data_IF_203664253771
#
_entry.id   IF_203664253771
#
_cell.length_a   1.000
_cell.length_b   1.000
_cell.length_c   1.000
_cell.angle_alpha   90.00
_cell.angle_beta   90.00
_cell.angle_gamma   90.00
#
_symmetry.space_group_name_H-M   'P 1'
#
loop_
_entity.id
_entity.type
_entity.pdbx_description
1 polymer ?
#
# COMPACT_ATOMS: atom_id res chain seq x y z
N UNK A 1 18.40 4.86 -17.95
CA UNK A 1 17.45 4.64 -17.04
C UNK A 1 16.06 5.95 -17.01
N UNK A 2 15.15 5.31 -18.09
CA UNK A 2 13.76 6.02 -17.97
C UNK A 2 13.04 6.03 -16.97
N UNK A 3 12.60 7.22 -16.63
CA UNK A 3 11.85 7.83 -15.02
C UNK A 3 10.67 7.73 -15.32
N UNK A 4 9.95 6.88 -15.26
CA UNK A 4 8.85 6.59 -15.65
C UNK A 4 7.86 7.27 -14.57
N UNK A 5 7.66 8.34 -14.52
CA UNK A 5 7.13 9.00 -14.03
C UNK A 5 5.29 8.67 -13.56
N UNK A 6 5.12 8.19 -12.25
CA UNK A 6 3.41 7.61 -12.49
C UNK A 6 2.98 8.55 -11.68
N UNK A 7 1.52 8.35 -11.69
CA UNK A 7 0.74 9.20 -10.85
C UNK A 7 -0.33 8.62 -9.76
N UNK A 8 -0.17 9.13 -9.13
CA UNK A 8 -1.42 8.76 -8.02
C UNK A 8 -2.74 9.65 -7.65
N UNK A 9 -3.67 9.59 -8.22
CA UNK A 9 -5.06 10.38 -8.15
C UNK A 9 -5.33 10.27 -6.42
N UNK A 10 -5.72 11.80 -5.82
CA UNK A 10 -6.27 12.13 -4.34
C UNK A 10 -7.46 12.48 -5.05
N UNK A 11 -8.73 11.96 -4.69
CA UNK A 11 -10.04 12.71 -4.69
C UNK A 11 -10.69 12.43 -3.68
N UNK A 12 -11.62 13.42 -3.41
CA UNK A 12 -12.39 13.67 -2.35
C UNK A 12 -13.64 14.37 -2.18
N UNK A 13 -14.34 14.86 -1.22
CA UNK A 13 -15.40 16.10 -1.27
C UNK A 13 -14.73 16.96 -0.12
N UNK A 14 -15.36 18.32 -0.96
CA UNK A 14 -15.08 19.84 -0.11
C UNK A 14 -16.27 20.21 -0.04
N UNK A 15 -16.73 21.62 0.80
CA UNK A 15 -17.73 22.50 0.88
C UNK A 15 -17.15 23.41 -0.78
N UNK A 16 -18.23 23.41 -1.53
CA UNK A 16 -17.68 23.99 -3.07
C UNK A 16 -16.77 25.25 -2.84
N UNK A 17 -17.35 26.30 -1.72
CA UNK A 17 -16.13 27.34 -1.49
C UNK A 17 -14.51 27.24 -1.04
N UNK A 18 -14.68 26.31 -0.80
CA UNK A 18 -13.24 25.97 -0.05
C UNK A 18 -12.22 25.82 -1.02
N UNK A 19 -11.37 26.59 -0.17
CA UNK A 19 -9.61 26.11 -1.70
C UNK A 19 -9.39 24.33 -0.72
N UNK A 20 -9.23 23.68 -1.31
CA UNK A 20 -8.62 22.23 -0.96
C UNK A 20 -6.96 22.26 -1.75
N UNK A 21 -5.67 21.99 -1.11
CA UNK A 21 -4.67 21.24 -1.27
C UNK A 21 -4.48 19.96 -1.02
N UNK A 22 -3.83 19.47 -2.04
CA UNK A 22 -3.15 18.07 -1.82
C UNK A 22 -1.36 17.97 -1.57
N UNK A 23 -1.06 18.05 -0.20
CA UNK A 23 0.43 17.75 -0.58
C UNK A 23 0.58 19.34 -0.90
N UNK A 24 -0.04 20.13 -0.36
CA UNK A 24 0.54 21.95 -0.77
C UNK A 24 -0.16 22.32 -2.25
N UNK A 25 -0.22 21.15 -2.79
CA UNK A 25 -0.72 22.20 -4.37
C UNK A 25 -2.42 22.15 -4.34
N UNK A 26 -2.87 23.29 -5.23
CA UNK A 26 -4.29 23.36 -5.11
C UNK A 26 -5.00 22.77 -6.09
N UNK A 27 -5.94 21.35 -5.34
CA UNK A 27 -7.15 20.74 -5.89
C UNK A 27 -7.78 21.47 -7.48
N UNK A 28 -7.91 20.55 -8.44
CA UNK A 28 -8.63 20.97 -9.10
C UNK A 28 -10.46 20.55 -8.70
N UNK A 29 -11.65 21.05 -9.12
CA UNK A 29 -12.95 21.11 -8.77
C UNK A 29 -13.52 20.74 -9.45
N UNK A 30 -14.88 20.41 -9.31
CA UNK A 30 -16.12 20.17 -10.04
C UNK A 30 -17.04 19.71 -8.49
N UNK A 31 -18.28 21.10 -8.86
CA UNK A 31 -19.09 21.36 -7.43
C UNK A 31 -18.21 20.95 -5.95
N UNK A 32 -18.88 19.72 -5.14
CA UNK A 32 -17.97 19.86 -4.27
C UNK A 32 -17.05 18.82 -4.01
N UNK A 33 -16.93 17.76 -5.54
CA UNK A 33 -15.60 17.21 -5.95
C UNK A 33 -14.13 17.92 -5.71
N UNK A 34 -13.15 17.65 -5.33
CA UNK A 34 -11.83 17.68 -5.67
C UNK A 34 -11.08 16.80 -5.86
N UNK A 35 -10.08 16.91 -7.44
CA UNK A 35 -9.17 16.29 -7.41
C UNK A 35 -7.61 16.57 -7.61
N UNK A 36 -6.73 16.21 -6.81
CA UNK A 36 -5.19 16.32 -7.40
C UNK A 36 -4.44 14.80 -7.64
N UNK A 37 -3.62 15.16 -8.76
CA UNK A 37 -2.63 14.02 -9.36
C UNK A 37 -1.54 14.60 -8.62
N UNK A 38 -1.03 13.70 -8.26
CA UNK A 38 0.50 13.63 -7.64
C UNK A 38 1.75 12.74 -8.30
N UNK A 39 2.73 13.35 -8.97
CA UNK A 39 4.00 12.66 -9.88
C UNK A 39 4.89 12.03 -8.79
N UNK A 40 4.99 11.07 -9.18
CA UNK A 40 5.99 9.88 -8.28
C UNK A 40 6.79 9.21 -9.33
N UNK A 41 7.93 9.45 -8.21
CA UNK A 41 9.18 7.93 -8.84
C UNK A 41 9.62 7.05 -8.17
N UNK A 42 9.11 6.24 -8.60
CA UNK A 42 9.01 4.32 -7.57
C UNK A 42 9.95 3.76 -8.56
N UNK A 43 10.91 4.51 -9.66
CA UNK A 43 11.64 3.55 -10.62
C UNK A 43 12.51 2.80 -9.53
N UNK A 44 13.33 3.05 -8.49
CA UNK A 44 14.22 2.71 -7.69
C UNK A 44 13.29 1.80 -6.23
N UNK A 45 12.21 1.68 -6.09
CA UNK A 45 11.69 0.19 -5.14
C UNK A 45 10.07 1.22 -5.32
N UNK A 46 9.48 0.50 -4.25
CA UNK A 46 8.53 1.06 -3.72
C UNK A 46 8.52 2.10 -2.46
N UNK A 47 7.05 2.82 -2.81
CA UNK A 47 6.94 4.02 -1.77
C UNK A 47 5.78 4.02 -0.64
N UNK A 48 5.98 4.58 0.26
CA UNK A 48 4.65 4.63 1.23
C UNK A 48 4.60 6.43 1.11
N UNK A 49 3.85 6.63 0.06
CA UNK A 49 3.55 8.05 0.01
C UNK A 49 3.08 8.51 0.58
N UNK A 50 3.50 9.62 1.57
CA UNK A 50 2.69 10.71 2.73
C UNK A 50 1.54 11.47 1.63
N UNK A 51 0.77 11.82 2.28
CA UNK A 51 -0.28 12.52 1.54
C UNK A 51 -1.20 12.77 2.66
N UNK A 52 -1.24 14.40 2.17
CA UNK A 52 -1.79 15.39 3.05
C UNK A 52 -2.85 16.43 2.14
N UNK A 53 -4.29 16.45 2.82
CA UNK A 53 -5.47 17.29 2.31
C UNK A 53 -5.50 18.31 3.57
N UNK A 54 -5.54 19.66 2.74
CA UNK A 54 -5.63 20.82 3.53
C UNK A 54 -6.64 21.80 3.18
N UNK A 55 -7.27 22.52 4.09
CA UNK A 55 -8.22 23.60 3.52
C UNK A 55 -8.05 24.86 4.76
N UNK A 56 -8.26 25.98 3.92
CA UNK A 56 -8.11 26.95 5.16
C UNK A 56 -9.65 26.59 6.28
N UNK A 57 -9.29 26.81 7.76
CA UNK A 57 -10.20 26.95 8.83
C UNK A 57 -10.45 25.17 8.70
N UNK A 58 -10.06 24.27 8.18
CA UNK A 58 -10.52 22.83 8.44
C UNK A 58 -9.01 21.71 9.15
N UNK A 59 -9.45 20.62 9.73
CA UNK A 59 -8.58 20.05 10.12
C UNK A 59 -7.62 19.65 8.77
N UNK A 60 -6.39 19.21 9.05
CA UNK A 60 -5.53 18.11 7.74
C UNK A 60 -6.05 16.81 7.91
N UNK A 61 -6.25 16.52 6.88
CA UNK A 61 -6.40 14.96 6.64
C UNK A 61 -4.96 14.50 5.95
N UNK A 62 -4.39 13.30 6.86
CA UNK A 62 -3.59 12.77 6.49
C UNK A 62 -3.64 11.27 6.16
N UNK A 63 -2.57 10.98 4.82
CA UNK A 63 -2.70 9.58 4.52
C UNK A 63 -1.70 9.29 4.46
N UNK A 64 -1.33 7.32 4.12
CA UNK A 64 0.08 6.97 3.11
C UNK A 64 -1.07 6.04 2.20
N UNK A 65 0.15 5.96 1.25
CA UNK A 65 -0.54 5.07 0.12
C UNK A 65 0.52 4.32 -0.23
N UNK A 66 0.44 3.13 -0.44
CA UNK A 66 1.72 1.85 -0.46
C UNK A 66 1.46 2.15 -2.29
N UNK A 67 2.88 2.94 -2.82
CA UNK A 67 3.14 2.70 -4.46
C UNK A 67 3.85 1.56 -4.81
N UNK A 68 3.78 0.52 -5.42
CA UNK A 68 4.76 -0.57 -6.04
C UNK A 68 5.64 0.05 -6.91
N UNK A 69 6.75 -1.08 -6.99
CA UNK A 69 7.70 -0.33 -8.17
C UNK A 69 7.70 -0.41 -9.22
N UNK A 70 8.16 0.43 -10.33
CA UNK A 70 7.73 -0.03 -11.65
C UNK A 70 9.03 -0.10 -12.71
N UNK A 71 8.74 -1.46 -13.04
CA UNK A 71 8.36 -2.08 -13.51
C UNK A 71 7.83 -3.52 -11.80
N UNK A 72 6.79 -3.51 -11.88
CA UNK A 72 6.62 -4.65 -10.53
C UNK A 72 7.31 -5.88 -11.39
N UNK A 73 7.67 -6.80 -10.19
CA UNK A 73 8.25 -8.35 -10.72
C UNK A 73 7.50 -8.52 -9.95
N UNK A 74 7.35 -9.98 -10.70
CA UNK A 74 6.39 -10.98 -9.88
C UNK A 74 6.93 -12.76 -10.05
N UNK A 75 7.34 -13.12 -8.91
CA UNK A 75 8.10 -14.40 -9.22
C UNK A 75 7.00 -15.50 -8.76
N UNK A 76 7.09 -17.02 -9.37
CA UNK A 76 6.68 -18.17 -8.49
C UNK A 76 7.90 -19.06 -8.73
N UNK A 77 7.57 -20.32 -7.63
CA UNK A 77 7.83 -21.24 -7.65
C UNK A 77 7.70 -22.40 -8.96
N UNK A 78 8.91 -23.86 -8.76
CA UNK A 78 8.23 -24.57 -9.74
C UNK A 78 6.82 -25.55 -10.55
N UNK A 79 6.29 -25.09 -9.35
CA UNK A 79 4.82 -26.22 -9.00
C UNK A 79 3.86 -24.71 -9.85
N UNK A 80 4.29 -23.50 -10.03
CA UNK A 80 3.48 -22.05 -10.47
C UNK A 80 2.78 -21.24 -9.40
N UNK A 81 2.60 -22.09 -8.30
CA UNK A 81 2.60 -20.64 -7.43
C UNK A 81 3.40 -19.40 -7.14
N UNK A 82 2.66 -18.60 -6.90
CA UNK A 82 2.93 -17.10 -7.00
C UNK A 82 3.77 -16.73 -5.27
N UNK A 83 5.24 -16.55 -5.77
CA UNK A 83 5.74 -16.09 -4.51
C UNK A 83 6.46 -15.07 -4.14
N UNK A 84 6.00 -14.12 -4.49
CA UNK A 84 5.61 -12.25 -4.83
C UNK A 84 5.19 -11.76 -6.17
N UNK A 85 4.75 -10.76 -5.58
CA UNK A 85 3.81 -9.55 -6.42
C UNK A 85 4.90 -8.30 -6.66
N UNK A 86 5.76 -8.21 -5.37
CA UNK A 86 6.82 -7.24 -5.51
C UNK A 86 6.01 -6.08 -4.52
N UNK A 87 5.03 -6.45 -3.66
CA UNK A 87 4.74 -5.63 -2.07
C UNK A 87 4.75 -6.84 -1.07
N UNK A 88 3.85 -8.00 -1.84
CA UNK A 88 3.41 -9.26 -0.71
C UNK A 88 4.82 -10.93 -1.60
N UNK A 89 5.07 -11.14 -0.52
CA UNK A 89 6.39 -12.57 -0.35
C UNK A 89 4.65 -13.82 0.15
N UNK A 90 4.84 -14.37 -0.49
CA UNK A 90 3.65 -15.34 -0.47
C UNK A 90 4.37 -17.22 -0.08
N UNK A 91 3.97 -17.57 0.94
CA UNK A 91 4.57 -19.12 1.60
C UNK A 91 3.11 -20.19 1.30
N UNK A 92 3.71 -20.97 0.85
CA UNK A 92 3.10 -22.19 0.45
C UNK A 92 3.51 -23.60 1.30
N UNK A 93 2.31 -23.95 1.85
CA UNK A 93 2.66 -25.83 2.25
C UNK A 93 3.17 -26.45 1.36
N UNK A 94 3.52 -27.62 1.74
CA UNK A 94 3.71 -29.00 0.69
C UNK A 94 2.23 -29.33 0.41
N UNK A 95 1.22 -29.16 0.48
CA UNK A 95 0.00 -28.97 0.03
C UNK A 95 -0.48 -28.34 -0.83
N UNK A 96 0.14 -27.36 -1.30
CA UNK A 96 -0.01 -26.66 -2.45
C UNK A 96 -1.09 -25.45 -1.92
N UNK A 97 -1.04 -25.02 0.10
CA UNK A 97 -2.07 -24.54 0.25
C UNK A 97 -1.26 -23.17 0.47
N UNK A 98 -1.88 -21.92 0.14
CA UNK A 98 -1.31 -20.62 0.75
C UNK A 98 -1.50 -20.57 2.36
N UNK A 99 -0.25 -20.81 3.32
CA UNK A 99 -0.47 -20.19 4.70
C UNK A 99 -0.28 -18.85 5.39
N UNK A 100 0.95 -18.31 4.61
CA UNK A 100 1.14 -16.92 4.94
C UNK A 100 1.20 -15.81 3.84
N UNK A 101 1.12 -14.66 4.20
CA UNK A 101 1.29 -13.21 3.22
C UNK A 101 2.08 -12.31 3.45
N UNK A 102 3.02 -11.82 3.89
CA UNK A 102 3.82 -10.79 4.50
C UNK A 102 4.30 -9.56 3.11
N UNK A 103 4.65 -8.42 3.97
CA UNK A 103 5.27 -7.57 2.91
C UNK A 103 6.31 -8.06 2.80
N UNK A 104 7.38 -7.97 1.41
CA UNK A 104 8.31 -7.87 1.32
C UNK A 104 9.36 -7.13 2.00
N UNK A 105 10.38 -7.61 2.61
CA UNK A 105 11.49 -7.01 2.93
C UNK A 105 11.89 -5.95 2.63
N UNK A 106 11.79 -5.62 0.97
CA UNK A 106 12.05 -4.26 0.53
C UNK A 106 11.49 -3.17 0.44
N UNK A 107 9.91 -3.64 1.13
CA UNK A 107 9.09 -2.79 1.08
C UNK A 107 9.81 -1.45 2.50
N UNK A 108 9.14 -0.52 2.42
CA UNK A 108 8.78 0.49 3.14
C UNK A 108 8.01 -0.25 4.72
N UNK A 109 9.01 -0.05 5.81
CA UNK A 109 8.45 -1.05 6.77
C UNK A 109 7.21 -0.61 7.44
N UNK A 110 6.55 1.02 7.49
CA UNK A 110 5.84 1.61 7.97
C UNK A 110 4.36 0.93 7.42
N UNK A 111 4.92 0.24 6.16
CA UNK A 111 3.10 -0.56 5.33
C UNK A 111 3.68 -1.67 5.61
N UNK A 112 4.37 -2.45 6.51
CA UNK A 112 4.37 -3.95 6.44
C UNK A 112 3.13 -4.61 7.09
N UNK A 113 2.63 -5.32 6.50
CA UNK A 113 1.33 -6.20 7.11
C UNK A 113 1.52 -7.91 7.00
N UNK A 114 1.36 -8.71 7.77
CA UNK A 114 1.42 -10.10 7.76
C UNK A 114 0.15 -10.69 8.30
N UNK A 115 -0.26 -11.74 6.99
CA UNK A 115 -1.39 -12.79 7.39
C UNK A 115 -0.86 -14.22 7.38
N UNK A 116 -1.75 -15.07 8.51
CA UNK A 116 -1.41 -16.33 8.00
C UNK A 116 -2.70 -17.41 8.55
N UNK A 117 -2.45 -18.41 8.02
CA UNK A 117 -3.96 -19.10 7.81
C UNK A 117 -3.59 -20.50 8.10
N UNK A 118 -4.25 -21.34 8.91
CA UNK A 118 -3.97 -22.53 9.49
C UNK A 118 -5.70 -23.30 8.35
N UNK A 119 -4.84 -24.59 8.49
CA UNK A 119 -6.27 -25.69 7.57
C UNK A 119 -6.37 -26.77 8.21
N UNK A 120 -7.26 -27.45 8.11
CA UNK A 120 -7.43 -29.07 8.62
C UNK A 120 -7.03 -29.57 7.34
N UNK A 121 -7.11 -31.09 8.15
CA UNK A 121 -6.86 -32.72 7.33
C UNK A 121 -7.60 -32.43 5.64
N UNK A 122 -8.84 -31.58 5.54
CA UNK A 122 -9.79 -31.91 4.47
C UNK A 122 -9.25 -30.32 3.83
N UNK A 123 -8.92 -29.62 4.37
CA UNK A 123 -7.88 -28.15 3.56
C UNK A 123 -8.88 -27.89 3.64
N UNK A 124 -10.10 -27.80 4.66
CA UNK A 124 -10.79 -25.96 5.02
C UNK A 124 -9.96 -24.99 5.52
N UNK A 125 -9.63 -23.99 5.46
CA UNK A 125 -9.27 -23.21 6.58
C UNK A 125 -10.04 -22.68 7.93
N UNK A 126 -9.22 -23.25 8.75
CA UNK A 126 -9.53 -23.11 9.79
C UNK A 126 -9.53 -21.51 11.06
N UNK A 127 -8.45 -20.94 10.57
CA UNK A 127 -8.57 -19.37 10.95
C UNK A 127 -7.30 -18.79 10.33
N UNK A 128 -7.39 -17.48 10.34
CA UNK A 128 -6.47 -16.76 10.12
C UNK A 128 -6.22 -15.90 11.03
N UNK A 129 -4.81 -14.93 10.86
CA UNK A 129 -4.41 -14.27 11.96
C UNK A 129 -3.49 -12.76 10.90
N UNK A 130 -4.41 -11.58 11.54
CA UNK A 130 -3.76 -10.42 11.02
C UNK A 130 -2.83 -9.74 12.04
N UNK A 131 -1.90 -9.44 11.38
CA UNK A 131 -0.62 -8.84 12.33
C UNK A 131 0.04 -7.08 11.37
N UNK A 132 -0.10 -5.91 11.99
CA UNK A 132 -0.05 -5.54 11.59
C UNK A 132 1.12 -4.95 13.27
N UNK A 133 2.46 -4.77 12.10
CA UNK A 133 3.20 -4.20 12.76
C UNK A 133 3.09 -2.90 13.78
N UNK A 134 2.79 -2.42 14.79
CA UNK A 134 3.69 -1.68 15.91
C UNK A 134 4.62 -1.67 16.41
N UNK A 135 5.30 -0.61 16.88
CA UNK A 135 6.60 -0.40 17.20
C UNK A 135 6.95 -1.27 18.87
N UNK A 136 8.01 -2.35 18.73
CA UNK A 136 8.38 -2.79 19.83
C UNK A 136 9.56 -1.71 20.50
N UNK A 137 8.58 -0.66 20.71
CA UNK A 137 10.18 -0.54 21.62
C UNK A 137 10.26 -1.25 23.20
N UNK A 138 10.97 -1.89 22.64
CA UNK A 138 11.99 -2.67 23.86
C UNK A 138 13.10 -1.96 24.04
N UNK A 139 12.78 -0.80 25.33
CA UNK A 139 14.35 -0.43 25.78
C UNK A 139 14.49 -1.62 26.59
N UNK A 140 15.68 -2.07 26.22
CA UNK A 140 17.09 -2.68 27.66
C UNK A 140 17.37 -1.31 28.03
#
# INVERSE_FOLDING_TARGET
MTNTTRFVDVVGVALATKLVYVNGQMASRKGEYFRRELSVNNAGGPLWLGMTVTSPGEPTVTGNLFVSRTPEIITHDLDGNMTSDGRWTYTWDAENRLVKVESGSDTPQASWRRVEWQYDALGRRMAARAVGWWRKTSSS
#
